data_IF_569503717823
#
_entry.id   IF_569503717823
#
_cell.length_a   1.000
_cell.length_b   1.000
_cell.length_c   1.000
_cell.angle_alpha   90.00
_cell.angle_beta   90.00
_cell.angle_gamma   90.00
#
_symmetry.space_group_name_H-M   'P 1'
#
loop_
_entity.id
_entity.type
_entity.pdbx_description
1 polymer ?
#
# COMPACT_ATOMS: atom_id res chain seq x y z
N UNK A 1 -7.03 8.03 -5.16
CA UNK A 1 -7.35 7.73 -3.62
C UNK A 1 -6.55 8.86 -2.90
N UNK A 2 -5.12 8.68 -2.72
CA UNK A 2 -4.59 9.55 -2.24
C UNK A 2 -4.63 10.74 -2.32
N UNK A 3 -4.14 11.15 -3.76
CA UNK A 3 -4.14 12.73 -4.10
C UNK A 3 -5.64 13.52 -4.05
N UNK A 4 -6.76 12.22 -4.55
CA UNK A 4 -8.14 12.65 -4.05
C UNK A 4 -8.91 13.17 -2.72
N UNK A 5 -7.83 12.77 -1.83
CA UNK A 5 -8.03 13.10 -0.03
C UNK A 5 -7.75 14.65 0.10
N UNK A 6 -6.71 14.45 -0.37
CA UNK A 6 -5.85 15.94 -0.20
C UNK A 6 -6.36 17.06 -1.09
N UNK A 7 -6.95 17.08 -1.94
CA UNK A 7 -7.57 18.00 -2.29
C UNK A 7 -9.02 17.88 -2.57
N UNK A 8 -9.75 17.07 -1.90
CA UNK A 8 -10.62 17.27 -1.03
C UNK A 8 -10.84 18.17 0.11
N UNK A 9 -9.58 17.49 0.78
CA UNK A 9 -9.69 18.23 2.20
C UNK A 9 -9.41 19.89 2.03
N UNK A 10 -8.66 20.30 1.01
CA UNK A 10 -8.23 21.73 0.55
C UNK A 10 -9.33 22.58 0.20
N UNK A 11 -10.37 21.74 -0.39
CA UNK A 11 -11.68 22.06 -1.23
C UNK A 11 -12.23 22.26 0.51
N UNK A 12 -12.40 21.59 1.25
CA UNK A 12 -13.71 21.79 2.29
C UNK A 12 -12.75 22.90 3.14
N UNK A 13 -11.90 22.90 3.80
CA UNK A 13 -11.20 24.13 4.50
C UNK A 13 -11.20 25.23 3.54
N UNK A 14 -10.95 25.38 2.91
CA UNK A 14 -11.04 26.66 1.91
C UNK A 14 -12.63 27.48 1.93
N UNK A 15 -13.35 26.58 1.76
CA UNK A 15 -14.79 26.54 2.06
C UNK A 15 -15.46 27.34 3.24
N UNK A 16 -14.75 26.84 4.14
CA UNK A 16 -14.77 27.16 5.85
C UNK A 16 -14.51 28.45 6.09
N UNK A 17 -13.17 28.53 5.13
CA UNK A 17 -12.38 30.15 5.41
C UNK A 17 -13.54 31.07 4.90
N UNK A 18 -13.75 31.10 3.68
CA UNK A 18 -14.47 31.38 2.60
C UNK A 18 -15.89 32.37 3.42
N UNK A 19 -16.60 31.22 3.95
CA UNK A 19 -17.67 31.42 5.18
C UNK A 19 -17.41 32.13 6.43
N UNK A 20 -16.46 31.88 6.95
CA UNK A 20 -16.05 32.48 8.28
C UNK A 20 -15.81 34.02 7.66
N UNK A 21 -15.28 34.38 6.87
CA UNK A 21 -14.68 36.11 6.17
C UNK A 21 -15.80 36.34 5.71
N UNK A 22 -16.41 35.90 4.71
CA UNK A 22 -17.29 36.46 4.43
C UNK A 22 -16.77 37.23 3.02
N UNK A 23 -15.86 36.37 2.12
CA UNK A 23 -15.18 37.26 1.52
C UNK A 23 -15.21 36.19 0.11
N UNK A 24 -15.24 35.94 -0.92
CA UNK A 24 -15.30 34.92 -1.95
C UNK A 24 -13.98 34.70 -2.26
N UNK A 25 -13.46 33.91 -1.44
CA UNK A 25 -12.21 33.57 -1.95
C UNK A 25 -12.36 32.58 -3.41
N UNK A 26 -12.00 33.00 -4.35
CA UNK A 26 -12.09 33.17 -6.07
C UNK A 26 -11.72 31.66 -6.53
N UNK A 27 -11.87 30.81 -5.86
CA UNK A 27 -11.99 29.20 -6.80
C UNK A 27 -12.94 28.09 -6.56
N UNK A 28 -13.69 28.28 -5.73
CA UNK A 28 -15.41 27.56 -5.31
C UNK A 28 -16.35 29.03 -4.90
N UNK A 29 -17.14 29.08 -6.39
CA UNK A 29 -18.43 29.35 -6.86
C UNK A 29 -19.10 30.88 -5.68
N UNK A 30 -19.53 31.82 -6.10
CA UNK A 30 -20.11 33.12 -5.43
C UNK A 30 -21.56 32.53 -4.72
N UNK A 31 -21.84 31.07 -5.08
CA UNK A 31 -23.04 30.38 -3.68
C UNK A 31 -22.66 29.92 -2.67
N UNK A 32 -21.00 29.77 -2.27
CA UNK A 32 -20.14 29.53 -1.41
C UNK A 32 -20.63 30.38 -0.21
N UNK A 33 -20.18 32.22 -0.51
CA UNK A 33 -20.36 33.26 0.37
C UNK A 33 -21.51 33.22 1.24
N UNK A 34 -22.48 32.73 0.59
CA UNK A 34 -23.90 33.08 1.54
C UNK A 34 -24.24 31.66 2.56
N UNK A 35 -23.41 30.88 2.81
CA UNK A 35 -23.84 29.47 3.16
C UNK A 35 -23.58 30.00 4.98
N UNK A 36 -23.98 30.26 5.89
CA UNK A 36 -24.06 30.42 7.36
C UNK A 36 -23.15 29.45 7.60
N UNK A 37 -22.14 30.46 8.52
CA UNK A 37 -21.02 29.75 9.05
C UNK A 37 -21.35 28.41 10.20
N UNK A 38 -22.24 28.99 11.05
CA UNK A 38 -22.29 27.67 11.83
C UNK A 38 -24.11 27.45 11.94
N UNK A 39 -24.17 25.89 11.82
CA UNK A 39 -22.99 24.95 12.25
C UNK A 39 -22.46 24.34 11.27
N UNK A 40 -22.81 24.94 9.86
CA UNK A 40 -22.30 23.94 8.67
C UNK A 40 -21.15 24.26 8.16
N UNK A 41 -20.08 25.43 8.11
CA UNK A 41 -19.05 25.67 8.17
C UNK A 41 -18.09 25.66 8.73
N UNK A 42 -18.43 25.50 10.11
CA UNK A 42 -17.72 24.66 11.32
C UNK A 42 -17.04 23.39 11.06
N UNK A 43 -18.31 22.95 10.88
CA UNK A 43 -18.43 21.49 10.51
C UNK A 43 -17.59 21.39 9.61
N UNK A 44 -17.45 21.64 8.35
CA UNK A 44 -16.76 21.72 6.74
C UNK A 44 -15.23 22.06 7.47
N UNK A 45 -15.33 22.68 8.02
CA UNK A 45 -13.79 23.44 8.95
C UNK A 45 -12.96 22.15 9.48
N UNK A 46 -14.01 21.21 10.55
CA UNK A 46 -13.63 20.38 11.37
C UNK A 46 -12.89 18.97 10.62
N UNK A 47 -14.16 18.57 9.52
CA UNK A 47 -13.48 17.46 8.80
C UNK A 47 -12.63 17.82 7.58
N UNK A 48 -11.91 19.18 7.15
CA UNK A 48 -11.14 19.76 6.26
C UNK A 48 -9.66 19.65 7.03
N UNK A 49 -9.84 19.87 8.59
CA UNK A 49 -8.37 19.87 8.79
C UNK A 49 -8.41 18.74 9.34
N UNK A 50 -9.22 17.16 10.03
CA UNK A 50 -9.07 15.82 10.19
C UNK A 50 -8.14 15.37 8.89
N UNK A 51 -9.24 15.88 7.31
CA UNK A 51 -8.73 15.23 6.45
C UNK A 51 -7.36 15.66 5.69
N UNK A 52 -6.88 16.66 6.06
CA UNK A 52 -5.43 17.29 6.34
C UNK A 52 -4.52 16.59 6.96
N UNK A 53 -4.64 16.12 8.23
CA UNK A 53 -3.74 15.60 9.11
C UNK A 53 -3.58 14.04 8.56
N UNK A 54 -4.91 13.86 8.16
CA UNK A 54 -4.69 12.30 7.61
C UNK A 54 -3.74 11.88 6.01
N UNK A 55 -4.13 12.76 5.39
CA UNK A 55 -3.56 13.29 3.68
C UNK A 55 -1.88 13.17 4.36
N UNK A 56 -1.83 14.23 4.76
CA UNK A 56 -0.25 14.79 5.42
C UNK A 56 0.37 13.61 5.96
N UNK A 57 -0.02 12.57 7.08
CA UNK A 57 0.32 11.03 7.55
C UNK A 57 0.67 10.03 6.22
N UNK A 58 0.11 10.11 5.56
CA UNK A 58 -0.30 9.01 4.37
C UNK A 58 1.01 9.88 3.54
N UNK A 59 0.80 10.77 3.10
CA UNK A 59 2.19 11.14 2.70
C UNK A 59 3.52 11.00 3.35
N UNK A 60 3.91 11.37 4.10
CA UNK A 60 4.83 10.78 5.07
C UNK A 60 4.97 9.37 4.73
N UNK A 61 4.12 8.31 5.36
CA UNK A 61 4.70 7.07 4.77
C UNK A 61 4.82 6.87 3.69
N UNK A 62 4.30 7.17 2.75
CA UNK A 62 5.06 7.31 0.98
C UNK A 62 6.62 7.94 0.92
N UNK A 63 6.21 8.99 1.38
CA UNK A 63 7.82 9.69 1.12
C UNK A 63 9.19 8.72 2.31
N UNK A 64 8.44 8.14 3.14
CA UNK A 64 9.78 7.22 4.08
C UNK A 64 9.92 5.73 3.50
N UNK A 65 8.39 5.38 2.65
CA UNK A 65 8.30 4.32 1.71
C UNK A 65 8.50 3.30 2.93
N UNK A 66 7.33 3.42 3.69
CA UNK A 66 7.19 1.93 5.30
C UNK A 66 6.68 1.19 4.21
N UNK A 67 7.01 -0.06 4.32
CA UNK A 67 6.88 -1.64 3.88
C UNK A 67 7.66 -1.55 2.64
N UNK A 68 7.92 -0.83 2.00
CA UNK A 68 9.01 -1.14 0.91
C UNK A 68 10.33 -2.00 1.33
N UNK A 69 10.92 -2.36 0.10
CA UNK A 69 12.03 -3.23 0.85
C UNK A 69 12.79 -3.80 -0.80
N UNK A 70 13.33 -4.95 -0.72
CA UNK A 70 14.24 -5.63 -1.60
C UNK A 70 14.41 -6.91 -0.78
N UNK A 71 14.60 -7.98 -2.05
CA UNK A 71 14.62 -9.38 -1.91
C UNK A 71 16.45 -9.51 -2.11
N UNK A 72 16.85 -10.33 -1.72
CA UNK A 72 18.43 -10.33 -2.23
C UNK A 72 18.14 -12.44 -2.11
N UNK A 73 18.46 -12.91 -2.95
CA UNK A 73 19.11 -14.39 -3.50
C UNK A 73 20.33 -14.06 -3.54
N UNK A 74 20.77 -15.00 -2.81
CA UNK A 74 22.80 -15.10 -3.05
C UNK A 74 23.33 -16.68 -2.45
N UNK A 75 23.14 -17.60 -3.90
CA UNK A 75 23.33 -18.79 -4.27
C UNK A 75 24.96 -19.10 -3.27
N UNK A 76 25.81 -17.53 -3.25
CA UNK A 76 27.68 -18.78 -2.75
C UNK A 76 27.12 -18.58 -1.19
N UNK A 77 26.53 -17.43 -0.45
CA UNK A 77 25.84 -17.81 0.93
C UNK A 77 25.35 -18.61 1.03
N UNK A 78 24.44 -19.59 0.29
CA UNK A 78 23.07 -19.72 0.31
C UNK A 78 22.39 -19.63 1.36
N UNK A 79 22.19 -18.52 1.25
CA UNK A 79 21.19 -17.54 2.19
C UNK A 79 20.04 -16.35 1.01
N UNK A 80 18.95 -16.61 1.54
CA UNK A 80 17.86 -15.53 0.88
C UNK A 80 17.40 -14.34 2.55
N UNK A 81 17.88 -13.25 2.11
CA UNK A 81 17.11 -11.96 3.08
C UNK A 81 16.17 -10.90 2.16
N UNK A 82 15.57 -11.08 3.19
CA UNK A 82 14.37 -9.85 2.92
C UNK A 82 14.93 -8.71 3.80
N UNK A 83 14.51 -7.44 2.88
CA UNK A 83 14.71 -6.13 3.96
C UNK A 83 13.52 -5.57 3.44
N UNK A 84 12.80 -4.95 5.01
CA UNK A 84 11.67 -4.21 4.81
C UNK A 84 12.50 -2.69 5.56
N UNK A 85 11.46 -1.52 5.25
CA UNK A 85 11.54 -0.75 5.45
C UNK A 85 10.43 -0.18 6.55
N UNK A 86 10.71 -0.04 7.91
CA UNK A 86 9.35 -0.26 9.02
C UNK A 86 9.53 1.78 9.11
N UNK A 87 8.59 1.44 9.98
CA UNK A 87 8.76 3.50 10.63
C UNK A 87 9.84 4.17 10.68
N UNK A 88 9.96 5.16 10.22
CA UNK A 88 11.63 5.66 10.88
C UNK A 88 11.72 5.75 12.35
N UNK A 89 13.13 5.57 12.59
CA UNK A 89 13.71 4.98 14.11
C UNK A 89 14.81 4.61 14.20
N UNK A 90 15.44 4.16 15.02
CA UNK A 90 16.94 3.45 15.31
C UNK A 90 16.61 1.98 14.38
N UNK A 91 15.20 1.33 15.38
CA UNK A 91 15.38 0.14 14.32
C UNK A 91 14.58 0.21 12.97
N UNK A 92 14.59 1.25 11.63
CA UNK A 92 13.77 1.14 10.84
C UNK A 92 13.80 0.11 9.48
N UNK A 93 15.13 -0.28 9.38
CA UNK A 93 15.42 -1.93 9.05
C UNK A 93 15.33 -2.97 9.64
N UNK A 94 13.74 -3.69 8.94
CA UNK A 94 13.91 -5.33 9.47
C UNK A 94 14.22 -6.11 8.33
N UNK A 95 15.28 -6.78 8.99
CA UNK A 95 16.03 -7.84 8.09
C UNK A 95 15.44 -9.32 8.59
N UNK A 96 14.70 -10.07 7.88
CA UNK A 96 14.82 -11.24 7.73
C UNK A 96 16.24 -12.23 6.99
N UNK A 97 16.68 -12.95 7.69
CA UNK A 97 17.60 -13.87 6.85
C UNK A 97 16.81 -15.62 6.83
N UNK A 98 17.36 -15.92 5.94
CA UNK A 98 16.33 -17.28 5.70
C UNK A 98 17.88 -18.55 5.20
N UNK A 99 18.26 -19.56 5.66
CA UNK A 99 19.02 -20.13 4.90
C UNK A 99 18.47 -21.29 3.35
N UNK A 100 19.01 -21.03 2.69
CA UNK A 100 18.30 -22.18 1.17
C UNK A 100 17.87 -23.48 1.25
N UNK A 101 18.76 -24.01 3.29
CA UNK A 101 18.66 -25.32 3.83
C UNK A 101 16.96 -25.40 4.24
N UNK A 102 16.58 -24.20 4.49
CA UNK A 102 14.82 -23.98 5.24
C UNK A 102 14.22 -23.68 4.23
N UNK A 103 14.21 -24.06 2.64
CA UNK A 103 13.58 -23.49 1.99
C UNK A 103 13.06 -25.27 1.67
N UNK A 104 11.39 -25.32 1.33
CA UNK A 104 11.47 -25.88 1.01
C UNK A 104 10.31 -26.42 -0.28
N UNK A 105 10.06 -25.37 -0.96
CA UNK A 105 8.87 -25.12 -2.05
C UNK A 105 8.50 -23.68 -2.15
N UNK A 106 8.15 -23.65 -3.44
CA UNK A 106 7.36 -22.81 -3.97
C UNK A 106 6.00 -22.59 -4.09
N UNK A 107 5.32 -22.35 -3.79
CA UNK A 107 3.95 -22.47 -3.48
C UNK A 107 3.41 -21.31 -4.57
N UNK A 108 2.43 -21.53 -5.69
CA UNK A 108 1.71 -20.01 -6.18
C UNK A 108 0.22 -20.52 -5.35
N UNK A 109 -0.66 -19.38 -4.72
CA UNK A 109 -1.43 -19.47 -4.20
C UNK A 109 -2.35 -18.53 -4.86
N UNK A 110 -3.64 -19.28 -5.71
CA UNK A 110 -4.85 -18.10 -6.34
C UNK A 110 -5.74 -17.99 -5.49
N UNK A 111 -5.79 -16.91 -4.92
CA UNK A 111 -7.08 -16.32 -3.86
C UNK A 111 -8.20 -15.43 -4.95
N UNK A 112 -10.08 -15.83 -4.08
CA UNK A 112 -10.48 -15.37 -5.40
C UNK A 112 -10.69 -13.81 -3.94
N UNK A 113 -10.01 -12.77 -4.72
CA UNK A 113 -10.49 -11.19 -3.68
C UNK A 113 -11.67 -11.01 -4.61
N UNK A 114 -12.81 -10.28 -3.80
CA UNK A 114 -13.97 -9.81 -4.36
C UNK A 114 -13.23 -8.37 -3.83
N UNK A 115 -13.71 -7.54 -5.36
CA UNK A 115 -13.39 -6.27 -4.81
C UNK A 115 -14.50 -5.31 -4.94
N UNK A 116 -14.77 -5.29 -3.44
CA UNK A 116 -15.40 -4.18 -3.17
C UNK A 116 -17.51 -3.82 -3.28
N UNK A 117 -17.91 -3.14 -2.31
CA UNK A 117 -19.30 -3.38 -2.28
C UNK A 117 -19.95 -2.85 -3.95
N UNK A 118 -19.51 -2.79 -4.59
CA UNK A 118 -19.94 -2.52 -6.01
C UNK A 118 -20.04 -2.54 -7.23
N UNK A 119 -18.66 -3.38 -6.99
CA UNK A 119 -18.23 -4.09 -8.40
C UNK A 119 -17.79 -5.39 -8.13
N UNK A 120 -19.18 -5.88 -9.12
CA UNK A 120 -18.98 -7.39 -8.86
C UNK A 120 -17.40 -8.05 -9.49
N UNK A 121 -16.36 -7.85 -9.74
CA UNK A 121 -15.18 -8.15 -10.80
C UNK A 121 -14.49 -8.97 -9.73
N UNK A 122 -14.33 -10.33 -9.95
CA UNK A 122 -13.81 -11.43 -9.52
C UNK A 122 -12.48 -11.02 -10.01
N UNK A 123 -11.66 -10.26 -9.07
CA UNK A 123 -9.56 -10.56 -9.54
C UNK A 123 -9.28 -11.77 -8.88
N UNK A 124 -8.85 -12.27 -9.75
CA UNK A 124 -7.88 -13.63 -9.27
C UNK A 124 -6.67 -12.96 -9.18
N UNK A 125 -6.32 -12.40 -7.51
CA UNK A 125 -4.84 -12.08 -7.06
C UNK A 125 -4.23 -13.79 -7.20
N UNK A 126 -2.91 -14.18 -7.84
CA UNK A 126 -2.06 -15.64 -7.69
C UNK A 126 -0.93 -14.39 -6.71
N UNK A 127 -0.78 -15.43 -6.01
CA UNK A 127 0.38 -14.87 -4.86
C UNK A 127 1.24 -15.82 -4.96
N UNK A 128 2.81 -15.94 -5.03
CA UNK A 128 3.54 -16.66 -4.84
C UNK A 128 4.27 -16.45 -3.37
N UNK A 129 4.62 -17.52 -2.77
CA UNK A 129 4.75 -18.12 -1.79
C UNK A 129 5.89 -19.00 -1.27
N UNK A 130 7.05 -18.48 -0.72
CA UNK A 130 8.13 -19.19 -0.43
C UNK A 130 7.84 -19.90 0.90
N UNK A 131 7.71 -21.43 1.23
CA UNK A 131 7.79 -22.23 2.38
C UNK A 131 9.05 -22.64 2.69
N UNK A 132 8.80 -22.08 4.35
CA UNK A 132 9.99 -22.49 4.71
C UNK A 132 9.75 -22.92 6.00
N UNK A 133 10.78 -24.29 6.83
CA UNK A 133 10.59 -25.15 7.82
C UNK A 133 10.25 -24.47 9.35
N UNK A 134 10.90 -23.21 9.18
CA UNK A 134 10.64 -22.38 10.39
C UNK A 134 9.76 -21.32 10.44
N UNK A 135 9.85 -20.58 9.29
CA UNK A 135 9.13 -19.47 9.08
C UNK A 135 7.37 -19.34 8.51
N UNK A 136 7.30 -20.80 8.13
CA UNK A 136 6.04 -21.11 6.97
C UNK A 136 5.93 -20.57 6.13
N UNK A 137 4.94 -19.71 5.55
CA UNK A 137 4.45 -19.01 4.21
C UNK A 137 4.86 -17.53 4.13
N UNK A 138 5.68 -17.13 3.34
CA UNK A 138 6.65 -16.43 2.90
C UNK A 138 6.30 -15.27 1.64
N UNK A 139 5.29 -14.66 1.63
CA UNK A 139 4.55 -14.03 0.15
C UNK A 139 6.27 -13.21 -0.32
N UNK A 140 6.47 -13.97 -1.29
CA UNK A 140 7.57 -13.19 -2.40
C UNK A 140 7.08 -12.04 -3.44
N UNK A 141 5.85 -11.75 -3.84
CA UNK A 141 4.97 -11.14 -4.37
C UNK A 141 4.73 -10.34 -3.76
N UNK A 142 4.90 -8.80 -4.31
CA UNK A 142 4.26 -7.32 -4.22
C UNK A 142 3.15 -7.28 -4.51
N UNK A 143 2.25 -7.22 -3.53
CA UNK A 143 0.59 -6.53 -4.07
C UNK A 143 0.87 -5.62 -5.07
N UNK A 144 1.49 -4.81 -5.16
CA UNK A 144 1.75 -3.71 -6.03
C UNK A 144 2.19 -4.54 -8.06
N UNK A 145 3.13 -5.41 -7.80
CA UNK A 145 2.92 -6.15 -8.81
C UNK A 145 2.14 -6.56 -9.57
N UNK A 146 0.95 -5.66 -10.60
CA UNK A 146 -0.47 -5.84 -11.25
C UNK A 146 0.53 -7.34 -12.38
N UNK A 147 0.41 -8.40 -12.02
CA UNK A 147 1.30 -9.49 -12.94
C UNK A 147 -0.18 -10.24 -13.71
N UNK A 148 0.35 -10.70 -14.75
CA UNK A 148 -0.77 -11.30 -15.12
C UNK A 148 -0.56 -12.72 -14.58
N UNK A 149 -1.24 -13.53 -14.87
CA UNK A 149 -1.33 -15.08 -14.09
C UNK A 149 -0.16 -15.97 -14.79
N UNK A 150 0.38 -15.70 -16.24
CA UNK A 150 1.53 -16.51 -16.15
C UNK A 150 2.65 -15.65 -16.38
N UNK A 151 2.87 -14.38 -15.74
CA UNK A 151 3.76 -14.26 -15.67
C UNK A 151 4.32 -14.47 -14.59
N UNK A 152 3.41 -14.57 -13.26
CA UNK A 152 3.21 -15.45 -11.94
C UNK A 152 4.30 -16.20 -11.81
N UNK A 153 3.34 -17.17 -12.31
CA UNK A 153 3.85 -18.96 -13.30
C UNK A 153 5.37 -18.72 -13.23
N UNK A 154 5.64 -18.02 -14.53
CA UNK A 154 6.83 -17.79 -14.99
C UNK A 154 8.02 -17.63 -13.60
N UNK A 155 7.49 -16.46 -13.37
CA UNK A 155 8.76 -15.85 -12.09
C UNK A 155 8.81 -16.88 -10.80
N UNK A 156 7.47 -17.79 -10.28
CA UNK A 156 8.00 -18.78 -9.39
C UNK A 156 8.44 -19.72 -10.21
N UNK A 157 8.10 -20.04 -11.34
CA UNK A 157 9.03 -21.19 -11.85
C UNK A 157 10.85 -20.98 -12.20
N UNK A 158 11.20 -19.74 -12.60
CA UNK A 158 12.08 -18.79 -12.13
C UNK A 158 12.82 -19.17 -11.12
N UNK A 159 12.18 -18.66 -10.32
CA UNK A 159 12.91 -18.38 -8.61
C UNK A 159 12.79 -20.67 -8.35
N UNK A 160 11.64 -21.45 -8.25
CA UNK A 160 12.31 -22.35 -8.08
C UNK A 160 12.96 -22.94 -8.66
N UNK A 161 13.36 -22.62 -10.02
CA UNK A 161 14.77 -23.46 -10.59
C UNK A 161 15.74 -22.69 -10.13
N UNK A 162 15.63 -21.45 -9.90
CA UNK A 162 17.04 -20.81 -8.95
C UNK A 162 17.68 -21.28 -7.84
N UNK A 163 16.01 -21.28 -6.86
CA UNK A 163 16.67 -22.07 -5.56
C UNK A 163 16.79 -23.82 -5.33
N UNK A 164 16.67 -24.28 -6.69
CA UNK A 164 16.53 -26.05 -6.49
C UNK A 164 15.22 -26.52 -5.53
N UNK A 165 14.48 -26.05 -5.72
CA UNK A 165 13.42 -26.43 -4.76
C UNK A 165 11.54 -26.67 -5.66
N UNK A 166 11.13 -27.62 -5.42
CA UNK A 166 9.97 -27.67 -6.11
C UNK A 166 9.03 -26.59 -6.38
N UNK A 167 8.34 -26.17 -6.99
CA UNK A 167 7.01 -25.52 -7.75
C UNK A 167 5.56 -26.42 -7.49
N UNK A 168 5.23 -25.67 -6.54
CA UNK A 168 4.21 -26.21 -6.01
C UNK A 168 3.02 -25.46 -6.85
N UNK A 169 1.63 -25.80 -7.15
CA UNK A 169 0.02 -24.99 -7.66
C UNK A 169 -0.80 -25.43 -7.11
#
# INVERSE_FOLDING_TARGET
>A
MKITLETSSLGLLLVAISSYLGMDLFLFSEEMSNLPFIPQGATMAFYGIGGLFISFYLWWILLWNIGGGFDIFDKKKKEVCFLRWGFPGKNRRIIIKIPMTEIQSIRIITGVQERGIFTRTLTYESIVYMETIEQGFLPLTRIEDNLTPPEIANKAGELAFFLGVPLLY
#
